data_IF_639348751750
#
_entry.id   IF_639348751750
#
_cell.length_a   1.000
_cell.length_b   1.000
_cell.length_c   1.000
_cell.angle_alpha   90.00
_cell.angle_beta   90.00
_cell.angle_gamma   90.00
#
_symmetry.space_group_name_H-M   'P 1'
#
loop_
_entity.id
_entity.type
_entity.pdbx_description
1 polymer ?
#
# COMPACT_ATOMS: atom_id res chain seq x y z
N UNK A 1 -12.38 -29.99 -15.99
CA UNK A 1 -13.16 -28.65 -16.46
C UNK A 1 -11.70 -27.55 -16.53
N UNK A 2 -11.50 -26.73 -17.63
CA UNK A 2 -10.25 -25.92 -17.65
C UNK A 2 -10.16 -24.96 -16.53
N UNK A 3 -9.51 -24.71 -15.63
CA UNK A 3 -9.38 -23.56 -14.69
C UNK A 3 -10.00 -21.76 -15.45
N UNK A 4 -10.50 -21.36 -15.49
CA UNK A 4 -10.95 -20.02 -15.20
C UNK A 4 -9.75 -19.45 -14.92
N UNK A 5 -9.53 -18.04 -16.12
CA UNK A 5 -8.55 -17.67 -16.05
C UNK A 5 -8.67 -16.33 -14.86
N UNK A 6 -7.86 -16.28 -13.95
CA UNK A 6 -7.99 -15.65 -12.79
C UNK A 6 -6.96 -13.85 -13.29
N UNK A 7 -7.30 -12.54 -12.66
CA UNK A 7 -7.03 -11.62 -12.79
C UNK A 7 -5.22 -11.61 -13.01
N UNK A 8 -4.40 -12.63 -11.94
CA UNK A 8 -3.11 -12.43 -11.83
C UNK A 8 -2.97 -13.24 -13.49
N UNK A 9 -3.83 -13.91 -14.03
CA UNK A 9 -3.32 -14.54 -15.33
C UNK A 9 -3.02 -13.51 -16.35
N UNK A 10 -4.30 -12.51 -16.10
CA UNK A 10 -4.31 -11.54 -17.47
C UNK A 10 -3.05 -10.91 -16.89
N UNK A 11 -2.52 -10.24 -15.84
CA UNK A 11 -1.38 -9.28 -15.69
C UNK A 11 -0.38 -10.05 -15.80
N UNK A 12 -0.06 -10.87 -15.62
CA UNK A 12 1.20 -11.79 -15.21
C UNK A 12 2.45 -11.46 -16.06
N UNK A 13 1.97 -11.84 -17.76
CA UNK A 13 3.08 -11.02 -18.62
C UNK A 13 3.40 -9.85 -18.94
N UNK A 14 2.20 -8.79 -18.60
CA UNK A 14 2.61 -7.40 -18.81
C UNK A 14 3.54 -7.35 -17.06
N UNK A 15 3.39 -7.54 -16.10
CA UNK A 15 4.02 -7.05 -15.01
C UNK A 15 5.17 -7.93 -14.76
N UNK A 16 5.95 -9.10 -15.16
CA UNK A 16 6.89 -9.41 -15.64
C UNK A 16 7.52 -8.60 -16.63
N UNK A 17 7.09 -7.97 -17.88
CA UNK A 17 7.86 -7.70 -18.70
C UNK A 17 8.51 -5.62 -18.56
N UNK A 18 7.54 -5.68 -17.47
CA UNK A 18 8.05 -4.57 -16.30
C UNK A 18 9.38 -4.42 -16.18
N UNK A 19 9.82 -3.11 -16.36
CA UNK A 19 11.49 -2.39 -15.89
C UNK A 19 11.42 -2.72 -14.86
N UNK A 20 12.74 -2.58 -14.08
CA UNK A 20 13.37 -3.03 -12.70
C UNK A 20 13.91 -4.42 -12.43
N UNK A 21 14.38 -4.70 -11.57
CA UNK A 21 14.85 -5.71 -10.70
C UNK A 21 13.58 -6.75 -9.67
N UNK A 22 12.15 -5.76 -9.59
CA UNK A 22 11.11 -6.72 -8.86
C UNK A 22 11.31 -6.09 -7.52
N UNK A 23 12.07 -5.03 -6.95
CA UNK A 23 12.24 -4.73 -5.56
C UNK A 23 10.97 -3.74 -5.88
N UNK A 24 10.24 -3.61 -4.29
CA UNK A 24 8.90 -2.33 -4.19
C UNK A 24 9.12 -1.57 -3.47
N UNK A 25 9.18 -0.31 -4.36
CA UNK A 25 9.25 0.87 -3.16
C UNK A 25 7.78 1.35 -3.42
N UNK A 26 7.14 1.75 -2.31
CA UNK A 26 5.87 2.70 -2.12
C UNK A 26 6.23 3.67 -1.04
N UNK A 27 5.20 4.42 -1.60
CA UNK A 27 4.98 5.73 0.10
C UNK A 27 4.26 5.51 0.81
N UNK A 28 3.38 4.94 0.75
CA UNK A 28 2.30 4.40 1.64
C UNK A 28 2.02 2.89 1.74
N UNK A 29 1.73 2.26 2.79
CA UNK A 29 1.29 0.35 3.08
C UNK A 29 0.28 0.05 2.03
N UNK A 30 0.90 -1.24 2.04
CA UNK A 30 -0.11 -2.23 0.74
C UNK A 30 -1.36 -2.08 1.13
N UNK A 31 -1.93 -1.97 2.74
CA UNK A 31 -3.43 -1.71 2.62
C UNK A 31 -3.92 -0.31 2.14
N UNK A 32 -3.42 0.68 2.07
CA UNK A 32 -3.58 2.13 1.90
C UNK A 32 -3.64 2.15 0.45
N UNK A 33 -2.75 1.83 -0.44
CA UNK A 33 -2.57 1.52 -2.05
C UNK A 33 -3.80 0.80 -2.03
N UNK A 34 -4.77 -0.34 -2.00
CA UNK A 34 -5.65 -1.35 -2.32
C UNK A 34 -6.36 -0.11 -1.69
N UNK A 35 -6.93 0.02 -0.90
CA UNK A 35 -8.58 1.28 -0.65
C UNK A 35 -8.25 2.77 -1.70
N UNK A 36 -7.03 3.17 -1.57
CA UNK A 36 -6.59 4.29 -2.95
C UNK A 36 -6.63 3.19 -4.13
N UNK A 37 -6.36 2.52 -4.12
CA UNK A 37 -6.86 1.71 -6.06
C UNK A 37 -8.53 1.69 -6.08
N UNK A 38 -8.96 1.45 -5.25
CA UNK A 38 -10.82 1.59 -5.83
C UNK A 38 -11.19 3.21 -5.68
N UNK A 39 -10.65 4.04 -4.64
CA UNK A 39 -11.00 5.59 -4.90
C UNK A 39 -10.26 6.29 -6.42
N UNK A 40 -9.43 5.74 -6.73
CA UNK A 40 -9.03 6.15 -8.32
C UNK A 40 -9.47 5.59 -9.37
N UNK A 41 -9.99 4.22 -9.13
CA UNK A 41 -11.11 3.78 -9.75
C UNK A 41 -12.82 4.56 -10.07
N UNK A 42 -12.95 4.36 -9.05
CA UNK A 42 -14.61 5.27 -8.84
C UNK A 42 -14.20 6.82 -9.66
N UNK A 43 -12.86 7.43 -9.17
CA UNK A 43 -12.42 8.94 -9.59
C UNK A 43 -12.05 9.10 -11.49
N UNK A 44 -12.11 7.83 -11.71
CA UNK A 44 -11.71 7.58 -13.22
C UNK A 44 -13.22 7.63 -13.77
N UNK A 45 -13.99 6.22 -13.21
CA UNK A 45 -15.23 6.17 -13.54
C UNK A 45 -16.26 7.47 -13.47
N UNK A 46 -15.72 8.31 -12.83
CA UNK A 46 -16.87 9.83 -12.35
C UNK A 46 -16.32 10.91 -13.30
N UNK A 47 -15.31 10.78 -13.44
CA UNK A 47 -14.23 12.11 -14.40
C UNK A 47 -14.23 11.98 -15.56
N UNK A 48 -14.44 10.56 -16.45
CA UNK A 48 -14.25 10.02 -17.68
C UNK A 48 -14.47 10.97 -18.61
N UNK A 49 -15.67 11.41 -18.77
CA UNK A 49 -16.47 11.91 -19.58
C UNK A 49 -16.07 13.89 -18.90
N UNK A 50 -16.44 14.71 -19.96
CA UNK A 50 -16.69 16.10 -19.78
C UNK A 50 -18.13 16.27 -20.10
N UNK A 51 -18.55 17.04 -18.57
CA UNK A 51 -19.55 17.82 -18.64
C UNK A 51 -19.98 18.38 -19.46
N UNK A 52 -21.25 18.55 -20.15
CA UNK A 52 -21.98 19.20 -21.27
C UNK A 52 -23.55 19.96 -20.37
N UNK A 53 -23.03 21.17 -20.46
CA UNK A 53 -24.56 22.62 -20.24
C UNK A 53 -25.01 23.31 -21.50
N UNK A 54 -25.52 22.86 -22.28
CA UNK A 54 -26.32 23.92 -22.98
C UNK A 54 -25.19 23.94 -24.23
N UNK A 55 -24.75 23.08 -24.76
CA UNK A 55 -23.72 22.70 -25.38
C UNK A 55 -22.18 23.20 -25.40
N UNK A 56 -22.13 23.48 -24.28
CA UNK A 56 -20.70 24.07 -23.35
C UNK A 56 -20.03 23.11 -22.59
N UNK A 57 -18.94 23.33 -22.54
CA UNK A 57 -17.98 22.16 -21.79
C UNK A 57 -17.97 22.86 -20.73
N UNK A 58 -18.88 22.26 -19.02
CA UNK A 58 -18.33 23.42 -18.04
C UNK A 58 -17.76 22.44 -17.39
N UNK A 59 -17.35 21.01 -17.41
CA UNK A 59 -16.22 20.10 -16.69
C UNK A 59 -15.79 19.45 -17.75
N UNK A 60 -14.28 19.47 -17.67
CA UNK A 60 -13.51 18.82 -18.67
C UNK A 60 -13.51 17.53 -18.21
N UNK A 61 -13.27 16.36 -19.05
CA UNK A 61 -13.18 15.02 -18.91
C UNK A 61 -11.54 14.24 -18.71
N UNK A 62 -11.29 13.14 -18.48
CA UNK A 62 -9.94 12.92 -18.11
C UNK A 62 -9.65 12.61 -19.38
N UNK A 63 -10.58 12.10 -20.63
CA UNK A 63 -10.71 11.86 -21.78
C UNK A 63 -9.60 12.78 -22.21
N UNK A 64 -9.83 13.86 -22.30
CA UNK A 64 -8.76 15.00 -23.13
C UNK A 64 -7.59 14.67 -22.66
N UNK A 65 -6.92 14.06 -21.87
CA UNK A 65 -5.71 13.17 -21.16
C UNK A 65 -5.41 11.96 -22.25
N UNK A 66 -5.93 11.63 -22.76
CA UNK A 66 -5.83 10.29 -23.38
C UNK A 66 -5.05 10.09 -24.85
N UNK A 67 -4.01 9.76 -24.51
CA UNK A 67 -3.14 9.83 -25.68
C UNK A 67 -4.09 8.79 -26.87
N UNK A 68 -3.54 8.88 -28.16
CA UNK A 68 -3.69 8.31 -29.38
C UNK A 68 -2.70 7.41 -29.50
N UNK A 69 -1.67 7.49 -28.96
CA UNK A 69 -0.30 6.65 -29.04
C UNK A 69 -0.26 5.36 -27.68
N UNK A 70 -0.32 4.73 -28.18
CA UNK A 70 -0.83 3.41 -26.92
C UNK A 70 0.65 2.96 -26.62
N UNK A 71 0.82 3.20 -25.36
CA UNK A 71 2.00 2.86 -24.64
C UNK A 71 1.48 1.71 -23.10
N UNK A 72 2.50 1.34 -22.81
CA UNK A 72 1.79 0.34 -21.08
C UNK A 72 1.48 1.84 -20.45
N UNK A 73 1.77 3.00 -20.20
CA UNK A 73 1.39 3.83 -19.44
C UNK A 73 -0.16 4.81 -20.28
N UNK A 74 -0.39 4.38 -21.07
CA UNK A 74 -2.03 5.06 -21.34
C UNK A 74 -2.82 5.54 -21.04
N UNK A 75 -3.62 6.38 -20.67
CA UNK A 75 -4.75 6.45 -19.50
C UNK A 75 -5.55 6.30 -20.81
N UNK A 76 -6.89 5.37 -20.53
CA UNK A 76 -8.01 5.37 -21.67
C UNK A 76 -8.93 4.90 -20.86
N UNK A 77 -9.96 5.00 -21.45
CA UNK A 77 -11.68 4.69 -21.10
C UNK A 77 -11.70 3.37 -19.92
N UNK A 78 -10.65 2.14 -20.31
CA UNK A 78 -10.33 1.41 -19.58
C UNK A 78 -9.65 0.67 -17.97
N UNK A 79 -8.55 2.43 -18.27
CA UNK A 79 -8.06 2.12 -16.98
C UNK A 79 -8.62 2.25 -15.42
N UNK A 80 -9.49 2.87 -15.27
CA UNK A 80 -10.43 2.48 -14.17
C UNK A 80 -10.44 0.63 -13.54
N UNK A 81 -10.80 0.57 -14.76
CA UNK A 81 -11.51 -1.18 -14.91
C UNK A 81 -10.02 -2.16 -14.53
N UNK A 82 -8.86 -1.34 -15.53
CA UNK A 82 -7.57 -2.51 -15.41
C UNK A 82 -7.31 -1.90 -14.07
N UNK A 83 -7.60 -1.09 -13.31
CA UNK A 83 -7.02 -0.52 -11.65
C UNK A 83 -7.61 -1.87 -10.95
N UNK A 84 -8.80 -2.14 -10.79
CA UNK A 84 -9.79 -2.75 -9.84
C UNK A 84 -9.10 -4.35 -10.21
N UNK A 85 -8.77 -4.59 -11.43
CA UNK A 85 -7.97 -5.71 -11.74
C UNK A 85 -7.01 -6.20 -11.41
N UNK A 86 -6.20 -5.14 -11.39
CA UNK A 86 -4.53 -5.24 -10.75
C UNK A 86 -4.66 -4.94 -9.29
N UNK A 87 -5.59 -4.47 -8.61
CA UNK A 87 -5.57 -4.53 -7.02
C UNK A 87 -5.96 -6.36 -6.60
N UNK A 88 -6.81 -6.72 -7.68
CA UNK A 88 -7.51 -8.42 -7.25
C UNK A 88 -6.42 -9.51 -7.67
N UNK A 89 -5.69 -8.40 -8.67
CA UNK A 89 -4.17 -9.97 -8.91
C UNK A 89 -3.20 -9.64 -7.74
N UNK A 90 -3.13 -8.51 -7.85
CA UNK A 90 -1.83 -8.38 -6.36
C UNK A 90 -2.54 -8.87 -5.39
N UNK A 91 -3.40 -8.86 -5.04
CA UNK A 91 -3.89 -9.71 -3.71
C UNK A 91 -3.24 -10.99 -3.98
N UNK A 92 -4.02 -11.59 -5.16
CA UNK A 92 -3.76 -12.93 -5.45
C UNK A 92 -2.81 -13.36 -5.17
N UNK A 93 -1.49 -12.40 -5.96
CA UNK A 93 0.02 -12.85 -5.89
C UNK A 93 0.48 -13.05 -4.53
N UNK A 94 -0.24 -11.72 -3.76
CA UNK A 94 0.46 -11.86 -2.14
C UNK A 94 -0.20 -13.47 -1.56
N UNK A 95 -1.13 -13.86 -2.02
CA UNK A 95 -1.74 -15.18 -1.32
C UNK A 95 -0.82 -16.19 -1.41
N UNK A 96 -0.41 -15.96 -3.06
CA UNK A 96 0.49 -17.08 -3.53
C UNK A 96 1.70 -16.95 -3.09
N UNK A 97 2.39 -15.78 -2.69
CA UNK A 97 3.76 -15.41 -1.88
C UNK A 97 3.72 -16.37 -0.24
N UNK A 98 2.18 -15.60 -0.04
CA UNK A 98 2.28 -16.50 1.86
C UNK A 98 2.14 -17.78 1.78
N UNK A 99 1.21 -18.49 0.92
CA UNK A 99 1.53 -19.91 0.15
C UNK A 99 2.85 -20.79 -0.22
N UNK A 100 3.59 -19.71 -0.58
CA UNK A 100 4.70 -20.33 -1.09
C UNK A 100 6.06 -19.76 0.04
N UNK A 101 5.47 -19.62 1.32
CA UNK A 101 6.48 -19.22 1.65
C UNK A 101 6.13 -20.49 3.22
N UNK A 102 7.11 -21.02 3.39
CA UNK A 102 6.89 -22.25 4.43
C UNK A 102 7.37 -21.84 5.92
N UNK A 103 6.43 -21.50 6.79
CA UNK A 103 6.74 -20.73 8.00
C UNK A 103 7.80 -21.28 8.95
N UNK A 104 8.18 -22.60 8.20
CA UNK A 104 9.02 -23.64 9.29
C UNK A 104 10.53 -23.08 8.47
N UNK A 105 10.63 -22.46 7.11
CA UNK A 105 11.65 -22.25 6.83
C UNK A 105 11.98 -20.78 6.14
N UNK A 106 11.23 -19.67 6.19
CA UNK A 106 11.02 -18.88 5.91
C UNK A 106 12.71 -18.08 7.04
N UNK A 107 12.85 -16.81 6.51
CA UNK A 107 14.06 -16.25 7.43
C UNK A 107 12.87 -15.98 8.52
N UNK A 108 13.61 -15.72 9.90
CA UNK A 108 12.85 -14.45 10.89
C UNK A 108 12.51 -13.45 9.97
N UNK A 109 13.29 -13.06 9.23
CA UNK A 109 13.13 -11.30 8.61
C UNK A 109 11.58 -11.48 7.70
N UNK A 110 11.60 -12.47 6.64
CA UNK A 110 10.51 -12.69 5.67
C UNK A 110 9.30 -12.70 7.12
N UNK A 111 9.41 -13.72 7.82
CA UNK A 111 8.17 -13.78 8.84
C UNK A 111 7.84 -12.85 9.50
N UNK A 112 9.13 -11.79 9.95
CA UNK A 112 8.40 -10.88 10.62
C UNK A 112 7.98 -9.79 9.49
N UNK A 113 8.02 -9.50 8.57
CA UNK A 113 7.53 -8.56 7.78
C UNK A 113 5.78 -9.31 7.90
N UNK A 114 5.98 -10.63 7.40
CA UNK A 114 4.64 -10.78 6.95
C UNK A 114 3.30 -11.02 8.45
N UNK A 115 4.27 -10.48 9.58
CA UNK A 115 3.75 -10.66 11.21
C UNK A 115 2.85 -9.37 11.32
N UNK A 116 4.37 -8.29 11.20
CA UNK A 116 4.36 -6.68 11.17
C UNK A 116 3.11 -6.63 10.50
N UNK A 117 2.93 -6.60 9.02
CA UNK A 117 1.90 -5.89 8.07
C UNK A 117 0.65 -6.53 8.52
N UNK A 118 0.42 -7.36 9.53
CA UNK A 118 -1.02 -8.19 9.90
C UNK A 118 -1.74 -7.54 11.33
N UNK A 119 -0.54 -7.36 12.25
CA UNK A 119 -0.73 -6.56 13.48
C UNK A 119 -0.99 -4.78 12.97
N UNK A 120 -0.37 -4.06 11.93
CA UNK A 120 -0.56 -2.96 11.53
C UNK A 120 -2.05 -2.63 10.89
N UNK A 121 -2.40 -3.95 10.18
CA UNK A 121 -3.76 -3.59 9.61
C UNK A 121 -4.64 -4.03 10.05
N UNK A 122 -4.55 -4.86 10.76
CA UNK A 122 -5.53 -4.87 12.31
C UNK A 122 -5.86 -3.87 13.18
N UNK A 123 -4.53 -2.85 13.74
CA UNK A 123 -4.72 -2.05 14.68
C UNK A 123 -5.84 -0.88 13.64
N UNK A 124 -5.36 -0.69 12.57
CA UNK A 124 -5.22 0.39 11.67
C UNK A 124 -7.31 0.07 11.42
N UNK A 125 -7.33 -0.79 10.99
CA UNK A 125 -8.72 -1.26 11.24
C UNK A 125 -10.12 -1.05 12.83
N UNK A 126 -9.08 -1.58 13.88
CA UNK A 126 -9.65 -1.42 15.09
C UNK A 126 -9.56 0.05 15.76
N UNK A 127 -8.69 1.14 14.89
CA UNK A 127 -8.91 2.01 15.44
C UNK A 127 -9.20 2.98 14.62
N UNK A 128 -9.54 3.15 13.44
CA UNK A 128 -10.48 3.83 12.18
C UNK A 128 -11.99 3.22 12.34
N UNK A 129 -12.24 3.83 13.77
CA UNK A 129 -13.76 4.00 14.33
C UNK A 129 -14.35 5.36 13.26
N UNK A 130 -14.09 5.91 13.05
CA UNK A 130 -14.47 6.68 12.02
C UNK A 130 -14.78 8.60 13.18
N UNK A 131 -13.74 8.47 14.12
CA UNK A 131 -13.96 9.52 15.17
C UNK A 131 -11.94 9.07 15.30
N UNK A 132 -11.25 10.74 14.82
CA UNK A 132 -10.06 10.74 15.21
C UNK A 132 -9.48 10.81 16.72
N UNK A 133 -8.91 9.99 17.36
CA UNK A 133 -8.92 9.49 18.71
C UNK A 133 -7.70 9.37 19.12
N UNK A 134 -6.91 9.53 20.23
CA UNK A 134 -4.94 9.13 20.75
C UNK A 134 -5.05 7.61 20.51
N UNK A 135 -5.55 6.70 19.92
CA UNK A 135 -4.58 5.86 19.24
C UNK A 135 -4.59 5.57 17.93
N UNK A 136 -5.20 6.51 17.10
CA UNK A 136 -5.10 6.78 15.29
C UNK A 136 -3.71 7.57 15.81
N UNK A 137 -3.58 8.58 16.77
CA UNK A 137 -2.75 9.57 16.90
C UNK A 137 -1.68 8.40 17.16
N UNK A 138 -1.11 7.69 17.77
CA UNK A 138 -0.51 6.88 18.24
C UNK A 138 -0.16 6.13 16.98
N UNK A 139 -0.92 5.36 16.66
CA UNK A 139 -0.60 4.26 15.50
C UNK A 139 0.27 5.33 14.56
N UNK A 140 -0.73 6.18 13.72
CA UNK A 140 0.28 7.34 13.17
C UNK A 140 1.77 7.75 13.45
N UNK A 141 1.97 8.30 14.75
CA UNK A 141 3.69 8.58 15.23
C UNK A 141 4.26 7.01 15.24
N UNK A 142 3.77 6.17 15.21
CA UNK A 142 4.39 5.17 15.10
C UNK A 142 4.83 4.27 13.78
N UNK A 143 3.95 4.62 12.94
CA UNK A 143 4.05 4.15 11.61
C UNK A 143 4.81 5.55 10.84
N UNK A 144 5.16 6.85 11.53
CA UNK A 144 6.39 7.88 10.94
C UNK A 144 7.53 7.47 11.68
N UNK A 145 7.39 6.99 12.73
CA UNK A 145 9.25 6.67 13.36
C UNK A 145 9.72 5.36 12.28
N UNK A 146 8.71 4.91 11.85
CA UNK A 146 9.73 3.54 11.15
C UNK A 146 9.74 3.71 9.74
N UNK A 147 8.91 5.22 9.49
CA UNK A 147 8.79 5.53 7.77
C UNK A 147 10.44 5.81 7.10
N UNK A 148 10.96 5.70 7.81
CA UNK A 148 12.87 6.04 6.61
C UNK A 148 13.52 4.68 7.43
N UNK A 149 12.86 4.09 7.98
CA UNK A 149 13.90 2.77 8.51
C UNK A 149 14.35 2.37 7.51
N UNK A 150 15.76 1.52 7.51
CA UNK A 150 16.15 0.85 6.39
C UNK A 150 15.28 -0.77 6.39
N UNK A 151 15.77 -0.96 5.45
CA UNK A 151 15.25 -2.58 5.27
C UNK A 151 15.98 -3.74 5.94
N UNK A 152 16.72 -3.75 7.11
CA UNK A 152 17.27 -4.33 7.77
C UNK A 152 16.70 -5.07 8.68
N UNK A 153 17.28 -6.41 9.56
CA UNK A 153 16.89 -6.99 10.72
C UNK A 153 16.34 -6.59 11.89
N UNK A 154 17.35 -5.59 12.01
CA UNK A 154 17.30 -4.56 13.10
C UNK A 154 16.25 -3.81 13.29
N UNK A 155 15.95 -3.08 11.91
CA UNK A 155 14.83 -2.60 11.84
C UNK A 155 13.54 -2.66 12.01
N UNK A 156 13.60 -4.09 11.29
CA UNK A 156 12.35 -4.76 11.40
C UNK A 156 12.30 -5.49 13.09
N UNK A 157 13.16 -6.13 13.51
CA UNK A 157 12.69 -6.00 15.02
C UNK A 157 12.35 -4.97 15.94
N UNK A 158 12.93 -3.90 15.44
CA UNK A 158 12.46 -2.65 16.22
C UNK A 158 10.99 -2.49 16.15
N UNK A 159 10.61 -2.57 14.83
CA UNK A 159 9.50 -2.20 14.39
C UNK A 159 8.31 -3.77 15.13
N UNK A 160 8.96 -4.64 15.12
CA UNK A 160 8.01 -5.97 15.17
C UNK A 160 7.69 -5.56 17.05
N UNK A 161 8.89 -5.10 17.95
CA UNK A 161 8.47 -4.76 19.11
C UNK A 161 7.70 -3.00 19.22
N UNK A 162 8.01 -2.98 19.02
CA UNK A 162 6.98 -1.16 19.26
C UNK A 162 5.49 -1.71 18.67
N UNK A 163 5.10 -2.37 17.39
CA UNK A 163 3.63 -2.30 16.98
C UNK A 163 3.08 -3.56 17.78
N UNK A 164 3.86 -4.64 18.25
CA UNK A 164 3.52 -5.45 19.17
C UNK A 164 2.99 -5.07 20.36
N UNK A 165 3.84 -3.83 21.05
CA UNK A 165 3.74 -3.43 22.16
C UNK A 165 2.48 -2.15 21.89
N UNK A 166 1.84 -1.49 21.12
CA UNK A 166 1.05 -0.98 20.81
C UNK A 166 -0.48 -1.69 20.59
N UNK A 167 0.02 -2.79 19.97
CA UNK A 167 -1.07 -3.57 19.90
C UNK A 167 -1.64 -4.68 21.51
N UNK A 168 -0.52 -4.48 22.22
CA UNK A 168 -1.00 -5.79 23.41
C UNK A 168 -2.30 -5.50 24.33
N UNK A 169 -2.33 -3.74 24.70
CA UNK A 169 -3.45 -3.69 24.91
C UNK A 169 -4.92 -3.22 24.78
N UNK A 170 -4.79 -4.16 23.02
CA UNK A 170 -5.96 -4.15 22.09
C UNK A 170 -6.46 -5.91 22.23
N UNK A 171 -5.38 -6.69 22.62
CA UNK A 171 -5.24 -7.97 22.04
C UNK A 171 -6.76 -8.84 21.82
N UNK A 172 -7.72 -9.12 23.14
CA UNK A 172 -8.46 -9.23 23.42
C UNK A 172 -9.54 -8.56 21.85
N UNK A 173 -9.33 -7.51 21.65
CA UNK A 173 -10.13 -7.00 20.45
C UNK A 173 -10.16 -7.27 19.42
N UNK A 174 -8.52 -7.35 18.63
CA UNK A 174 -7.61 -8.17 17.65
C UNK A 174 -8.12 -9.36 17.09
N UNK A 175 -8.50 -10.26 18.59
CA UNK A 175 -8.71 -11.91 18.23
C UNK A 175 -9.54 -11.81 17.42
N UNK A 176 -9.51 -13.19 16.48
CA UNK A 176 -10.78 -12.86 15.32
C UNK A 176 -10.80 -12.11 14.77
N UNK A 177 -10.22 -11.18 14.95
CA UNK A 177 -10.69 -10.15 13.65
C UNK A 177 -10.40 -9.68 12.48
N UNK A 178 -10.70 -9.77 11.18
CA UNK A 178 -10.98 -10.03 10.43
C UNK A 178 -9.83 -11.70 9.74
N UNK A 179 -10.24 -12.66 11.14
CA UNK A 179 -9.01 -13.60 10.64
C UNK A 179 -7.83 -13.91 11.56
N UNK A 180 -7.39 -12.11 12.54
CA UNK A 180 -6.31 -12.18 13.11
C UNK A 180 -6.14 -13.37 14.27
N UNK A 181 -4.91 -13.80 14.70
CA UNK A 181 -4.70 -14.62 15.75
C UNK A 181 -3.72 -13.74 16.92
N UNK A 182 -3.87 -13.55 17.90
CA UNK A 182 -3.52 -12.84 18.90
C UNK A 182 -2.09 -13.27 19.50
N UNK A 183 -2.07 -14.83 19.11
CA UNK A 183 -0.36 -15.63 18.80
C UNK A 183 0.62 -14.54 18.01
N UNK A 184 0.01 -13.96 16.95
CA UNK A 184 1.12 -13.50 16.24
C UNK A 184 1.84 -12.12 17.21
N UNK A 185 1.01 -11.72 18.18
CA UNK A 185 2.51 -10.78 18.99
C UNK A 185 3.13 -11.20 19.46
N UNK A 186 2.94 -12.30 20.12
CA UNK A 186 4.23 -13.13 20.99
C UNK A 186 4.93 -13.30 19.77
N UNK A 187 4.64 -14.50 18.61
CA UNK A 187 5.29 -14.35 17.52
C UNK A 187 5.92 -13.38 17.01
N UNK A 188 5.65 -12.08 17.04
CA UNK A 188 6.23 -11.08 16.81
C UNK A 188 7.58 -10.91 17.81
N UNK A 189 7.68 -10.92 19.24
CA UNK A 189 8.68 -10.73 20.04
C UNK A 189 9.62 -11.46 19.78
N UNK A 190 9.33 -12.97 19.34
CA UNK A 190 9.96 -14.11 18.94
C UNK A 190 10.82 -13.78 17.87
N UNK A 191 10.05 -13.16 17.01
CA UNK A 191 11.11 -12.73 15.86
C UNK A 191 11.51 -12.06 15.83
N UNK A 192 11.46 -10.54 16.41
CA UNK A 192 12.28 -9.60 16.74
C UNK A 192 13.63 -10.33 17.94
N UNK A 193 13.13 -11.33 18.82
CA UNK A 193 14.32 -11.76 19.24
C UNK A 193 15.37 -12.45 18.15
N UNK A 194 15.09 -13.45 17.55
CA UNK A 194 15.60 -14.47 16.40
C UNK A 194 16.20 -13.46 15.40
N UNK A 195 15.62 -12.24 15.20
CA UNK A 195 16.52 -10.82 13.77
C UNK A 195 17.28 -10.71 14.79
N UNK A 196 17.28 -10.37 16.10
CA UNK A 196 18.55 -9.54 16.44
C UNK A 196 19.71 -10.70 17.14
N UNK A 197 19.51 -11.85 17.30
CA UNK A 197 20.00 -13.25 17.64
C UNK A 197 21.06 -13.59 15.87
N UNK A 198 20.09 -13.46 14.80
CA UNK A 198 20.74 -13.62 13.70
C UNK A 198 20.76 -12.47 12.76
N UNK A 199 21.47 -11.28 12.94
CA UNK A 199 21.68 -10.47 12.28
C UNK A 199 22.57 -10.55 11.04
N UNK A 200 23.20 -11.54 10.64
CA UNK A 200 24.07 -11.55 9.87
C UNK A 200 23.70 -12.97 9.30
N UNK A 201 22.65 -13.66 9.43
CA UNK A 201 22.37 -15.11 8.85
C UNK A 201 20.84 -15.38 7.79
N UNK A 202 21.15 -14.42 6.56
CA UNK A 202 19.71 -14.14 5.82
C UNK A 202 19.69 -15.76 5.07
N UNK A 203 19.14 -16.20 6.01
CA UNK A 203 18.41 -17.58 4.91
C UNK A 203 17.45 -17.06 4.18
N UNK A 204 18.13 -17.08 3.10
CA UNK A 204 17.17 -16.44 1.81
C UNK A 204 16.34 -17.47 0.94
N UNK A 205 14.96 -16.95 1.01
CA UNK A 205 13.82 -17.17 0.71
C UNK A 205 14.03 -18.22 -0.37
N UNK A 206 13.51 -19.79 -0.42
CA UNK A 206 13.14 -20.88 -1.18
C UNK A 206 12.98 -20.34 -2.66
N UNK A 207 13.32 -20.88 -3.41
CA UNK A 207 13.25 -20.17 -4.93
C UNK A 207 12.06 -20.36 -5.50
N UNK A 208 10.65 -21.09 -5.13
CA UNK A 208 9.44 -20.63 -4.82
C UNK A 208 8.64 -19.12 -4.94
N UNK A 209 9.60 -19.11 -3.53
CA UNK A 209 9.09 -17.92 -2.51
C UNK A 209 9.67 -16.50 -3.31
N UNK A 210 11.05 -16.63 -3.99
CA UNK A 210 11.17 -15.50 -4.40
C UNK A 210 10.91 -15.06 -5.24
N UNK A 211 10.24 -16.37 -6.38
CA UNK A 211 9.63 -16.21 -7.83
C UNK A 211 7.89 -15.35 -7.68
N UNK A 212 7.16 -16.02 -6.14
CA UNK A 212 6.46 -15.56 -5.85
C UNK A 212 6.10 -14.08 -5.22
N UNK A 213 7.29 -13.86 -4.71
CA UNK A 213 7.49 -12.92 -4.21
C UNK A 213 7.88 -11.52 -5.17
N UNK A 214 8.76 -11.82 -6.16
CA UNK A 214 9.17 -10.92 -7.11
C UNK A 214 7.78 -10.94 -8.46
N UNK A 215 6.90 -11.98 -8.48
CA UNK A 215 5.54 -11.72 -9.13
C UNK A 215 4.80 -10.52 -8.58
N UNK A 216 4.42 -10.55 -7.22
CA UNK A 216 3.88 -10.16 -6.31
C UNK A 216 4.26 -8.65 -6.21
N UNK A 217 5.53 -7.95 -6.37
CA UNK A 217 6.27 -6.98 -6.65
C UNK A 217 5.76 -6.23 -7.95
N UNK A 218 5.84 -6.54 -8.58
CA UNK A 218 6.05 -6.24 -9.96
C UNK A 218 4.74 -5.82 -10.71
N UNK A 219 3.19 -6.85 -9.93
CA UNK A 219 1.82 -6.65 -10.07
C UNK A 219 1.62 -5.33 -9.50
N UNK A 220 2.34 -5.23 -7.97
CA UNK A 220 2.14 -3.40 -7.49
C UNK A 220 2.57 -2.57 -7.93
N UNK A 221 3.73 -2.86 -8.28
CA UNK A 221 4.43 -2.09 -9.65
C UNK A 221 3.51 -1.28 -10.72
N UNK A 222 2.97 -1.90 -11.54
CA UNK A 222 2.15 -2.42 -12.42
C UNK A 222 0.63 -1.57 -11.92
N UNK A 223 -0.14 -1.81 -10.65
CA UNK A 223 -0.98 -1.10 -10.20
C UNK A 223 -0.73 0.25 -9.51
N UNK A 224 0.37 0.49 -8.91
CA UNK A 224 0.58 1.78 -8.65
C UNK A 224 1.20 2.70 -9.71
N UNK A 225 1.83 2.13 -10.98
CA UNK A 225 1.73 2.80 -12.34
C UNK A 225 0.70 3.29 -12.81
N UNK A 226 -0.52 2.19 -12.68
CA UNK A 226 -1.83 3.02 -13.60
C UNK A 226 -2.51 3.70 -12.74
N UNK A 227 -2.42 3.93 -10.86
CA UNK A 227 -3.19 4.54 -10.19
C UNK A 227 -2.35 6.28 -10.18
N UNK A 228 -0.97 6.02 -10.68
CA UNK A 228 -0.03 7.31 -10.88
C UNK A 228 -0.22 8.13 -12.25
N UNK A 229 -0.94 7.13 -13.27
CA UNK A 229 -1.28 7.83 -14.51
C UNK A 229 -2.55 8.63 -14.16
N UNK A 230 -3.73 7.86 -13.64
CA UNK A 230 -4.37 8.60 -13.51
C UNK A 230 -4.67 9.90 -12.73
N UNK A 231 -3.59 9.91 -11.51
CA UNK A 231 -3.46 11.01 -10.98
C UNK A 231 -2.95 12.08 -11.56
N UNK A 232 -1.63 12.07 -12.61
CA UNK A 232 -1.52 12.86 -13.58
C UNK A 232 -2.36 13.25 -14.17
N UNK A 233 -3.07 12.39 -15.10
CA UNK A 233 -4.70 13.00 -16.22
C UNK A 233 -5.13 13.97 -14.92
N UNK A 234 -5.65 13.63 -13.89
CA UNK A 234 -6.35 14.40 -13.02
C UNK A 234 -5.61 15.95 -13.05
N UNK A 235 -4.64 15.82 -12.16
CA UNK A 235 -3.60 17.33 -12.04
C UNK A 235 -3.70 18.16 -13.38
N UNK A 236 -3.38 17.19 -14.36
CA UNK A 236 -3.52 18.51 -15.43
C UNK A 236 -5.04 19.00 -16.12
N UNK A 237 -5.84 17.73 -16.60
CA UNK A 237 -7.03 18.41 -16.94
C UNK A 237 -8.18 19.05 -16.14
N UNK A 238 -8.02 18.89 -14.46
CA UNK A 238 -9.11 19.77 -13.82
C UNK A 238 -7.64 20.81 -13.11
N UNK A 239 -6.51 21.48 -14.05
CA UNK A 239 -6.12 22.63 -13.25
C UNK A 239 -6.47 23.83 -13.17
N UNK A 240 -7.47 23.81 -13.33
CA UNK A 240 -8.53 24.76 -13.02
C UNK A 240 -9.62 24.63 -12.36
N UNK A 241 -9.37 23.43 -11.56
CA UNK A 241 -10.67 22.36 -10.44
C UNK A 241 -9.64 21.72 -9.52
N UNK A 242 -8.93 22.79 -8.58
CA UNK A 242 -8.50 21.94 -7.59
C UNK A 242 -8.95 21.19 -6.75
N UNK A 243 -9.90 21.23 -6.41
CA UNK A 243 -10.85 20.60 -5.65
C UNK A 243 -11.56 19.02 -6.07
N UNK A 244 -11.61 19.53 -7.31
CA UNK A 244 -11.88 18.22 -8.09
C UNK A 244 -10.38 17.06 -8.13
N UNK A 245 -9.49 17.77 -8.49
CA UNK A 245 -8.25 16.94 -8.68
C UNK A 245 -7.33 16.62 -7.38
N UNK A 246 -8.04 17.30 -6.23
CA UNK A 246 -7.61 16.07 -5.14
C UNK A 246 -8.40 15.43 -4.51
N UNK A 247 -9.44 14.77 -5.27
CA UNK A 247 -10.17 13.66 -4.73
C UNK A 247 -9.46 12.34 -5.52
N UNK A 248 -8.36 12.45 -6.78
CA UNK A 248 -7.62 11.45 -7.07
C UNK A 248 -6.42 11.38 -6.03
N UNK A 249 -6.39 12.21 -5.08
CA UNK A 249 -5.03 12.23 -4.29
C UNK A 249 -4.89 11.21 -3.61
N UNK A 250 -3.87 10.47 -2.42
CA UNK A 250 -3.70 10.08 -1.53
C UNK A 250 -4.21 11.09 -0.35
N UNK A 251 -5.13 10.73 0.58
CA UNK A 251 -5.05 11.10 1.49
C UNK A 251 -4.50 10.91 3.03
N UNK A 252 -4.18 9.54 2.89
CA UNK A 252 -2.34 9.20 3.69
C UNK A 252 -1.28 10.21 3.74
N UNK A 253 -1.01 10.87 2.61
CA UNK A 253 0.12 11.43 2.08
C UNK A 253 0.09 12.77 2.21
N UNK A 254 -1.38 12.94 2.46
CA UNK A 254 -1.63 14.67 2.69
C UNK A 254 -1.51 14.73 4.16
N UNK A 255 -2.07 14.19 5.01
CA UNK A 255 -2.13 13.98 6.49
C UNK A 255 -0.63 14.38 6.77
N UNK A 256 0.17 12.56 6.15
CA UNK A 256 1.66 12.89 6.45
C UNK A 256 2.40 14.19 6.03
N UNK A 257 2.53 14.99 4.76
CA UNK A 257 2.56 15.80 4.73
C UNK A 257 2.11 16.94 5.69
N UNK A 258 1.05 17.37 5.68
CA UNK A 258 0.40 18.39 7.02
C UNK A 258 1.39 18.22 7.70
N UNK A 259 1.48 16.97 8.44
CA UNK A 259 1.68 16.87 9.96
C UNK A 259 3.23 16.87 10.02
N UNK A 260 4.18 16.54 8.81
CA UNK A 260 5.55 16.91 8.87
C UNK A 260 5.80 18.62 8.78
N UNK A 261 4.66 19.09 7.93
CA UNK A 261 4.86 20.79 8.07
C UNK A 261 4.44 21.59 9.55
N UNK A 262 3.30 20.84 9.83
CA UNK A 262 2.92 21.54 11.46
C UNK A 262 4.45 21.01 12.28
N UNK A 263 5.51 19.94 12.41
CA UNK A 263 6.55 19.50 13.21
C UNK A 263 7.42 20.44 12.77
N UNK A 264 8.39 20.66 11.44
CA UNK A 264 8.97 21.80 11.23
C UNK A 264 8.51 23.39 11.74
N UNK A 265 7.46 23.62 11.60
CA UNK A 265 6.98 25.14 12.23
C UNK A 265 7.10 24.79 13.97
N UNK A 266 7.19 23.97 14.55
CA UNK A 266 7.02 23.27 16.20
C UNK A 266 8.49 23.67 16.37
N UNK A 267 9.54 22.80 15.35
CA UNK A 267 11.24 23.36 15.21
C UNK A 267 11.66 24.44 15.71
N UNK A 268 11.09 25.10 14.51
CA UNK A 268 11.21 26.39 13.87
C UNK A 268 10.72 27.53 15.32
N UNK A 269 9.66 27.09 16.16
CA UNK A 269 9.50 28.20 17.18
C UNK A 269 10.71 28.13 18.16
N UNK A 270 10.71 29.81 18.24
CA UNK A 270 12.12 29.98 19.52
C UNK A 270 11.21 29.74 20.95
N UNK A 271 12.36 28.87 21.97
CA UNK A 271 12.14 28.61 22.94
C UNK A 271 12.11 29.77 24.03
N UNK A 272 10.65 29.49 24.60
CA UNK A 272 10.53 30.37 25.55
C UNK A 272 11.70 30.99 26.21
N UNK A 273 11.94 31.88 26.80
CA UNK A 273 13.16 32.06 27.85
C UNK A 273 12.28 32.00 29.27
#
# INVERSE_FOLDING_TARGET
>A
MPKAKTDLDLWMNEALAAPGNGELSLSVPLHVLFGEAVDVARFHKTYWKPEVKDGKVVRRGLEMAASKKKNANTLTAKTGEEILSLQRAAVEAGTRYLLAVDPKKASPFERGQVVLDEITATLEWLFDDGVEDENDARLAKLGQAHADDPATADALALALDDYAALAAPHREAMDGLGGFDAAMLDEAKELAAALRAHATQSAGLGEKARDALLLRNKVIGLLNARISTVRAAARFVFRDRPDIARESTSAYERRRRAEAKRRAKKADAPVPL
#
